data_IF_421637699805
#
_entry.id   IF_421637699805
#
_cell.length_a   1.000
_cell.length_b   1.000
_cell.length_c   1.000
_cell.angle_alpha   90.00
_cell.angle_beta   90.00
_cell.angle_gamma   90.00
#
_symmetry.space_group_name_H-M   'P 1'
#
loop_
_entity.id
_entity.type
_entity.pdbx_description
1 polymer ?
#
# COMPACT_ATOMS: atom_id res chain seq x y z
N UNK A 1 -10.27 -87.41 -23.06
CA UNK A 1 -10.95 -85.69 -23.28
C UNK A 1 -10.91 -84.93 -22.10
N UNK A 2 -10.28 -84.61 -21.27
CA UNK A 2 -10.45 -84.06 -20.05
C UNK A 2 -10.92 -82.34 -19.99
N UNK A 3 -12.00 -81.91 -20.29
CA UNK A 3 -12.68 -80.47 -20.26
C UNK A 3 -11.96 -79.55 -19.18
N UNK A 4 -11.08 -78.71 -19.46
CA UNK A 4 -10.76 -77.85 -18.36
C UNK A 4 -11.73 -76.83 -18.01
N UNK A 5 -12.88 -76.76 -16.92
CA UNK A 5 -14.05 -75.62 -16.59
C UNK A 5 -12.52 -74.49 -16.01
N UNK A 6 -12.84 -73.62 -17.15
CA UNK A 6 -12.30 -72.61 -16.72
C UNK A 6 -13.20 -71.68 -15.56
N UNK A 7 -13.20 -71.70 -14.49
CA UNK A 7 -14.31 -70.86 -13.28
C UNK A 7 -13.97 -69.32 -13.93
N UNK A 8 -14.98 -68.82 -13.68
CA UNK A 8 -15.53 -67.22 -14.11
C UNK A 8 -14.85 -66.64 -12.65
N UNK A 9 -13.89 -65.52 -12.97
CA UNK A 9 -13.26 -64.88 -11.75
C UNK A 9 -14.13 -63.97 -11.64
N UNK A 10 -14.79 -63.66 -10.82
CA UNK A 10 -16.36 -63.27 -9.85
C UNK A 10 -15.91 -61.88 -10.17
N UNK A 11 -16.65 -61.14 -11.38
CA UNK A 11 -16.99 -59.59 -11.97
C UNK A 11 -17.30 -58.63 -10.75
N UNK A 12 -18.10 -59.51 -9.87
CA UNK A 12 -18.44 -58.89 -8.19
C UNK A 12 -17.59 -58.11 -7.31
N UNK A 13 -16.19 -59.22 -7.19
CA UNK A 13 -15.06 -58.69 -6.66
C UNK A 13 -13.83 -57.45 -6.90
N UNK A 14 -13.75 -57.03 -8.52
CA UNK A 14 -13.80 -56.40 -8.63
C UNK A 14 -14.80 -54.66 -9.31
N UNK A 15 -15.83 -54.83 -8.72
CA UNK A 15 -16.88 -53.64 -8.26
C UNK A 15 -16.73 -52.92 -7.29
N UNK A 16 -16.94 -53.89 -6.18
CA UNK A 16 -16.51 -53.97 -4.73
C UNK A 16 -15.24 -52.80 -4.76
N UNK A 17 -14.09 -53.35 -4.62
CA UNK A 17 -12.65 -52.63 -4.75
C UNK A 17 -12.90 -51.35 -5.33
N UNK A 18 -13.12 -51.38 -6.47
CA UNK A 18 -13.54 -49.81 -7.64
C UNK A 18 -14.26 -48.90 -6.98
N UNK A 19 -15.36 -49.58 -5.94
CA UNK A 19 -16.40 -48.91 -5.25
C UNK A 19 -15.47 -47.96 -3.80
N UNK A 20 -14.82 -48.85 -3.29
CA UNK A 20 -13.55 -48.96 -1.80
C UNK A 20 -12.76 -47.07 -2.59
N UNK A 21 -12.03 -47.75 -3.67
CA UNK A 21 -11.49 -46.77 -4.02
C UNK A 21 -12.01 -45.25 -4.60
N UNK A 22 -13.23 -44.97 -4.85
CA UNK A 22 -14.02 -44.07 -5.19
C UNK A 22 -13.99 -43.08 -4.12
N UNK A 23 -14.69 -44.09 -2.87
CA UNK A 23 -15.13 -43.30 -1.53
C UNK A 23 -13.79 -43.15 -1.34
N UNK A 24 -12.86 -43.74 -0.95
CA UNK A 24 -11.50 -43.20 -0.66
C UNK A 24 -10.86 -41.95 -0.77
N UNK A 25 -11.07 -42.07 -2.29
CA UNK A 25 -10.82 -40.44 -3.48
C UNK A 25 -11.45 -39.54 -2.62
N UNK A 26 -12.85 -39.62 -2.86
CA UNK A 26 -13.78 -38.89 -2.14
C UNK A 26 -13.63 -38.19 -0.66
N UNK A 27 -13.33 -39.22 -0.13
CA UNK A 27 -12.90 -38.65 1.38
C UNK A 27 -11.43 -38.00 1.58
N UNK A 28 -10.90 -38.62 0.53
CA UNK A 28 -9.20 -37.85 0.43
C UNK A 28 -9.57 -36.15 -0.05
N UNK A 29 -10.82 -35.88 -1.18
CA UNK A 29 -11.10 -35.17 -2.09
C UNK A 29 -11.49 -34.34 -0.98
N UNK A 30 -12.51 -34.47 0.11
CA UNK A 30 -13.04 -33.95 1.06
C UNK A 30 -12.14 -33.12 2.18
N UNK A 31 -10.88 -34.17 3.16
CA UNK A 31 -10.10 -33.41 3.56
C UNK A 31 -9.41 -32.28 2.71
N UNK A 32 -8.67 -32.71 1.58
CA UNK A 32 -8.09 -31.04 1.26
C UNK A 32 -9.14 -30.57 0.92
N UNK A 33 -10.24 -30.04 0.35
CA UNK A 33 -11.28 -29.23 0.42
C UNK A 33 -10.95 -28.41 1.65
N UNK A 34 -11.40 -28.86 2.95
CA UNK A 34 -11.12 -28.49 4.00
C UNK A 34 -10.18 -27.65 4.36
N UNK A 35 -8.82 -28.31 3.85
CA UNK A 35 -7.50 -27.60 4.07
C UNK A 35 -7.74 -26.30 3.20
N UNK A 36 -7.95 -26.29 2.04
CA UNK A 36 -7.61 -25.34 0.95
C UNK A 36 -8.67 -24.60 1.76
N UNK A 37 -9.96 -24.45 2.32
CA UNK A 37 -10.54 -23.22 3.25
C UNK A 37 -10.32 -22.87 4.25
N UNK A 38 -9.29 -23.64 4.90
CA UNK A 38 -8.77 -22.89 6.17
C UNK A 38 -7.95 -22.07 5.11
N UNK A 39 -6.77 -22.59 4.45
CA UNK A 39 -5.66 -21.65 4.23
C UNK A 39 -6.50 -20.27 3.26
N UNK A 40 -7.57 -20.87 2.85
CA UNK A 40 -8.24 -19.56 1.95
C UNK A 40 -8.88 -18.30 3.04
N UNK A 41 -9.54 -19.13 4.33
CA UNK A 41 -9.88 -18.11 5.42
C UNK A 41 -8.31 -17.54 6.06
N UNK A 42 -7.62 -17.90 6.54
CA UNK A 42 -6.47 -17.26 6.76
C UNK A 42 -5.50 -16.22 6.26
N UNK A 43 -5.58 -16.38 4.61
CA UNK A 43 -4.96 -15.79 3.29
C UNK A 43 -6.06 -14.38 3.62
N UNK A 44 -7.65 -14.27 3.36
CA UNK A 44 -8.46 -13.51 3.64
C UNK A 44 -8.75 -12.28 4.82
N UNK A 45 -8.18 -13.37 6.01
CA UNK A 45 -8.18 -12.60 7.55
C UNK A 45 -6.57 -11.47 7.55
N UNK A 46 -5.61 -12.22 6.81
CA UNK A 46 -4.48 -11.71 6.78
C UNK A 46 -4.40 -10.82 5.85
N UNK A 47 -5.19 -10.47 4.35
CA UNK A 47 -6.07 -9.34 3.39
C UNK A 47 -6.52 -8.57 4.46
N UNK A 48 -7.39 -8.17 5.00
CA UNK A 48 -8.24 -7.63 5.45
C UNK A 48 -7.69 -6.82 6.78
N UNK A 49 -6.94 -7.68 7.42
CA UNK A 49 -5.83 -6.39 8.13
C UNK A 49 -4.90 -5.66 7.54
N UNK A 50 -4.46 -6.18 6.76
CA UNK A 50 -3.42 -5.41 5.90
C UNK A 50 -4.55 -4.27 5.15
N UNK A 51 -5.19 -4.32 4.91
CA UNK A 51 -6.27 -3.46 4.20
C UNK A 51 -6.81 -2.37 5.26
N UNK A 52 -6.71 -2.70 5.94
CA UNK A 52 -7.11 -2.13 7.27
C UNK A 52 -6.19 -1.27 7.72
N UNK A 53 -4.51 -1.62 7.85
CA UNK A 53 -3.60 -0.81 8.22
C UNK A 53 -3.18 0.20 7.48
N UNK A 54 -3.33 -0.16 6.16
CA UNK A 54 -3.52 0.63 4.76
C UNK A 54 -4.37 1.65 5.13
N UNK A 55 -5.39 1.40 5.15
CA UNK A 55 -6.61 2.82 5.55
C UNK A 55 -6.91 3.58 6.46
N UNK A 56 -6.09 3.36 7.55
CA UNK A 56 -5.62 3.83 9.07
C UNK A 56 -4.58 4.94 8.68
N UNK A 57 -3.54 4.52 7.55
CA UNK A 57 -2.55 5.46 7.23
C UNK A 57 -2.84 6.31 6.50
N UNK A 58 -3.71 5.98 5.12
CA UNK A 58 -4.36 6.93 4.41
C UNK A 58 -5.24 7.76 5.46
N UNK A 59 -5.47 7.67 6.24
CA UNK A 59 -6.27 8.44 7.38
C UNK A 59 -5.49 9.63 8.12
N UNK A 60 -4.37 8.99 8.76
CA UNK A 60 -3.34 9.97 8.99
C UNK A 60 -2.62 10.81 7.92
N UNK A 61 -2.21 10.27 6.56
CA UNK A 61 -1.61 11.38 5.60
C UNK A 61 -2.98 12.75 5.42
N UNK A 62 -4.42 12.03 5.70
CA UNK A 62 -4.77 12.89 5.02
C UNK A 62 -5.15 14.17 6.24
N UNK A 63 -4.71 13.64 7.70
CA UNK A 63 -4.47 14.66 8.50
C UNK A 63 -3.54 15.42 8.62
N UNK A 64 -2.23 15.00 8.45
CA UNK A 64 -1.01 15.42 8.15
C UNK A 64 -0.64 16.91 6.80
N UNK A 65 -1.88 16.50 5.82
CA UNK A 65 -0.78 16.88 4.57
C UNK A 65 -2.05 18.00 4.97
N UNK A 66 -2.93 18.70 5.43
CA UNK A 66 -3.23 20.73 5.93
C UNK A 66 -2.53 20.59 6.68
N UNK A 67 -1.99 19.87 7.87
CA UNK A 67 -0.68 20.51 8.54
C UNK A 67 0.47 20.83 7.95
N UNK A 68 0.76 20.09 7.07
CA UNK A 68 2.18 20.13 6.29
C UNK A 68 1.89 21.69 5.18
N UNK A 69 0.39 22.09 4.97
CA UNK A 69 0.35 22.88 4.07
C UNK A 69 -0.09 24.59 4.53
N UNK A 70 -0.36 24.54 5.69
CA UNK A 70 -0.79 25.09 6.75
C UNK A 70 0.80 25.75 7.02
N UNK A 71 1.59 24.87 7.71
CA UNK A 71 2.50 24.90 8.44
C UNK A 71 3.63 26.11 7.45
N UNK A 72 3.63 25.05 6.00
CA UNK A 72 4.66 25.72 4.67
C UNK A 72 4.17 27.27 3.88
N UNK A 73 2.71 27.48 3.94
CA UNK A 73 1.87 28.83 3.79
C UNK A 73 2.67 29.76 4.79
N UNK A 74 2.30 29.43 6.03
CA UNK A 74 2.96 30.43 7.18
C UNK A 74 4.29 30.93 7.00
N UNK A 75 5.14 30.01 7.06
CA UNK A 75 6.44 30.00 6.82
C UNK A 75 6.74 30.61 5.64
N UNK A 76 6.26 30.14 4.33
CA UNK A 76 6.93 31.03 3.12
C UNK A 76 5.93 32.62 3.39
N UNK A 77 5.12 32.84 3.83
CA UNK A 77 4.37 34.33 3.87
C UNK A 77 5.21 35.14 4.81
N UNK A 78 5.47 34.17 5.95
CA UNK A 78 6.22 35.02 6.72
C UNK A 78 7.77 35.78 6.16
N UNK A 79 8.16 34.43 5.62
CA UNK A 79 9.39 35.20 4.52
C UNK A 79 9.57 36.12 3.47
N UNK A 80 8.34 36.07 2.90
CA UNK A 80 7.80 36.91 1.77
C UNK A 80 7.66 38.33 2.37
N UNK A 81 7.31 38.73 3.52
CA UNK A 81 6.65 39.93 4.16
C UNK A 81 7.75 40.45 4.71
N UNK A 82 8.46 39.95 5.27
CA UNK A 82 9.91 39.97 5.30
C UNK A 82 11.17 40.79 4.41
N UNK A 83 11.26 39.69 3.33
CA UNK A 83 11.88 40.53 2.17
C UNK A 83 10.85 42.05 1.81
N UNK A 84 10.09 41.54 1.40
CA UNK A 84 9.12 43.13 1.06
C UNK A 84 9.12 44.33 1.86
N UNK A 85 9.37 43.88 3.59
CA UNK A 85 9.58 45.08 4.64
C UNK A 85 11.35 45.68 4.51
N UNK A 86 11.67 44.62 3.97
CA UNK A 86 13.69 44.75 3.57
C UNK A 86 13.65 45.60 3.03
N UNK A 87 13.27 45.16 1.54
CA UNK A 87 13.00 46.07 0.55
C UNK A 87 12.37 47.39 1.05
N UNK A 88 11.12 47.56 1.22
CA UNK A 88 10.92 48.59 1.55
C UNK A 88 11.70 49.73 1.90
N UNK A 89 12.38 49.31 3.75
CA UNK A 89 13.28 49.83 4.20
C UNK A 89 14.03 50.41 3.08
N UNK A 90 15.04 49.95 2.45
CA UNK A 90 15.60 50.03 1.62
C UNK A 90 15.63 50.98 0.49
N UNK A 91 14.36 51.30 -0.32
CA UNK A 91 13.78 52.30 -0.76
C UNK A 91 13.77 53.66 -0.40
N UNK A 92 12.90 53.41 0.82
CA UNK A 92 12.93 54.50 1.56
C UNK A 92 14.14 54.70 2.15
N UNK A 93 14.93 54.55 2.58
CA UNK A 93 16.28 54.84 2.68
C UNK A 93 17.11 55.80 1.41
N UNK A 94 17.41 55.24 0.27
CA UNK A 94 17.76 55.88 -1.30
C UNK A 94 16.71 56.99 -1.57
N UNK A 95 15.70 57.12 -1.29
CA UNK A 95 15.04 58.07 -1.23
C UNK A 95 15.08 59.10 -0.38
N UNK A 96 15.47 58.85 0.82
CA UNK A 96 16.05 59.59 1.61
C UNK A 96 17.45 60.37 1.48
N UNK A 97 18.17 59.44 1.14
CA UNK A 97 19.46 60.10 0.79
C UNK A 97 19.20 61.28 -0.48
N UNK A 98 18.38 60.84 -1.76
CA UNK A 98 18.27 61.89 -2.95
C UNK A 98 17.55 63.17 -2.05
N UNK A 99 16.94 63.27 -1.47
CA UNK A 99 16.66 64.48 -0.66
C UNK A 99 17.06 65.14 0.33
N UNK A 100 17.86 64.75 0.49
CA UNK A 100 19.09 65.33 1.54
C UNK A 100 20.23 65.95 0.88
N UNK A 101 20.19 64.94 -0.47
CA UNK A 101 20.96 65.64 -1.71
C UNK A 101 20.55 67.19 -2.79
N UNK A 102 19.42 66.86 -2.50
CA UNK A 102 18.60 68.00 -2.69
C UNK A 102 18.22 69.04 -1.84
N UNK A 103 18.30 68.96 -0.89
CA UNK A 103 18.83 69.85 0.03
C UNK A 103 17.57 70.24 1.23
N UNK A 104 16.44 69.13 1.11
CA UNK A 104 15.08 68.78 1.81
C UNK A 104 15.40 68.12 2.95
N UNK A 105 16.05 68.55 3.99
CA UNK A 105 16.51 67.73 5.00
C UNK A 105 14.92 67.50 6.41
N UNK A 106 14.29 68.33 5.67
CA UNK A 106 12.71 67.81 6.72
C UNK A 106 12.22 66.67 6.20
N UNK A 107 11.69 66.86 4.62
CA UNK A 107 11.05 65.21 3.96
C UNK A 107 12.15 64.32 3.99
N UNK A 108 13.89 64.52 3.90
CA UNK A 108 14.36 63.50 3.90
C UNK A 108 14.80 62.79 5.46
N UNK A 109 14.65 63.11 6.77
CA UNK A 109 13.58 62.75 8.38
C UNK A 109 12.73 62.40 7.93
N UNK A 110 11.84 62.63 7.37
CA UNK A 110 10.27 62.01 7.51
C UNK A 110 10.44 60.83 6.98
N UNK A 111 10.86 60.71 5.89
CA UNK A 111 11.15 59.23 5.15
C UNK A 111 12.21 58.44 5.78
N UNK A 112 13.30 58.66 6.31
CA UNK A 112 14.09 57.96 7.53
C UNK A 112 12.92 57.14 8.35
N UNK A 113 12.27 57.93 8.88
CA UNK A 113 11.24 57.73 9.77
C UNK A 113 10.81 56.22 9.62
N UNK A 114 9.82 56.66 8.70
CA UNK A 114 9.36 55.46 7.62
C UNK A 114 10.38 54.20 7.54
N UNK A 115 11.45 54.31 6.97
CA UNK A 115 12.42 53.43 6.48
C UNK A 115 12.49 52.58 7.78
N UNK A 116 12.87 53.31 8.86
CA UNK A 116 13.29 52.65 10.26
C UNK A 116 11.84 51.71 10.66
N UNK A 117 10.55 52.06 10.32
CA UNK A 117 9.31 51.75 10.87
C UNK A 117 9.25 50.18 9.61
N UNK A 118 9.88 50.11 8.62
CA UNK A 118 9.87 49.44 7.62
C UNK A 118 10.88 47.99 8.01
N UNK A 119 11.81 48.77 8.26
CA UNK A 119 13.41 47.88 8.86
C UNK A 119 12.79 47.12 10.47
N UNK A 120 12.30 47.97 11.37
CA UNK A 120 11.57 47.32 12.36
C UNK A 120 9.94 46.70 12.33
N UNK A 121 9.53 46.33 11.10
CA UNK A 121 8.50 45.21 11.04
C UNK A 121 9.75 43.89 9.82
N UNK A 122 10.28 44.48 9.47
CA UNK A 122 11.36 43.04 8.72
C UNK A 122 12.06 42.41 9.69
N UNK A 123 12.48 42.96 10.92
CA UNK A 123 13.39 42.30 12.10
C UNK A 123 12.18 41.62 13.24
N UNK A 124 11.07 41.79 12.74
CA UNK A 124 9.68 41.59 13.62
C UNK A 124 9.58 40.13 12.70
N UNK A 125 9.48 39.89 11.48
CA UNK A 125 9.27 38.98 10.46
C UNK A 125 10.52 38.01 10.67
N UNK A 126 11.59 38.34 10.72
CA UNK A 126 12.81 37.47 10.95
C UNK A 126 12.58 36.65 12.23
N UNK A 127 12.45 37.09 12.80
CA UNK A 127 12.07 36.74 14.53
C UNK A 127 11.03 35.81 14.44
N UNK A 128 9.53 35.80 14.02
CA UNK A 128 8.69 35.06 14.05
C UNK A 128 9.03 33.76 13.00
N UNK A 129 9.84 33.87 11.63
CA UNK A 129 10.41 32.55 10.78
C UNK A 129 11.45 31.76 11.75
N UNK A 130 10.91 30.55 11.55
CA UNK A 130 11.77 29.61 11.53
C UNK A 130 12.73 29.57 10.78
N UNK A 131 12.98 30.05 9.28
CA UNK A 131 13.94 29.97 8.38
C UNK A 131 15.08 31.11 8.95
N UNK A 132 14.90 31.83 10.11
CA UNK A 132 16.01 32.51 10.61
C UNK A 132 16.35 32.40 12.23
N UNK A 133 15.22 31.58 12.95
CA UNK A 133 15.01 31.36 14.13
C UNK A 133 15.99 29.59 14.32
N UNK A 134 15.85 29.10 13.40
CA UNK A 134 16.30 27.70 13.65
C UNK A 134 17.67 27.13 12.63
N UNK A 135 18.84 27.11 13.46
CA UNK A 135 20.08 27.27 12.49
C UNK A 135 20.40 26.19 11.28
N UNK A 136 19.49 24.90 11.95
CA UNK A 136 19.15 23.95 10.32
C UNK A 136 18.55 24.98 9.19
N UNK A 137 17.75 25.53 9.48
CA UNK A 137 17.53 26.68 7.88
C UNK A 137 17.86 27.83 8.18
N UNK A 138 18.84 28.68 9.10
CA UNK A 138 18.78 29.71 8.93
C UNK A 138 20.17 29.70 7.57
N UNK A 139 20.55 31.29 7.06
CA UNK A 139 21.13 31.31 6.23
C UNK A 139 22.91 31.16 6.79
N UNK A 140 23.84 30.40 6.37
CA UNK A 140 25.25 30.25 6.29
C UNK A 140 25.71 31.60 6.47
N UNK A 141 25.67 32.35 5.30
CA UNK A 141 26.85 33.71 5.37
C UNK A 141 25.17 35.18 4.86
N UNK A 142 25.69 36.60 5.59
CA UNK A 142 25.09 37.68 5.86
C UNK A 142 24.25 38.02 4.48
N UNK A 143 23.08 37.83 4.49
CA UNK A 143 22.34 37.98 3.23
C UNK A 143 22.12 37.07 2.21
N UNK A 144 22.28 35.95 3.20
CA UNK A 144 21.95 34.53 2.28
C UNK A 144 20.81 34.36 2.26
N UNK A 145 20.15 33.10 1.63
CA UNK A 145 18.57 32.40 1.34
C UNK A 145 18.89 31.51 2.77
N UNK A 146 17.93 31.51 3.43
CA UNK A 146 17.50 30.34 4.07
C UNK A 146 17.55 28.81 3.63
N UNK A 147 17.81 28.17 3.87
CA UNK A 147 17.72 26.52 3.35
C UNK A 147 16.19 25.86 3.22
N UNK A 148 15.33 26.66 2.66
CA UNK A 148 14.27 26.43 2.52
C UNK A 148 14.14 24.32 1.84
N UNK A 149 14.73 24.08 1.55
CA UNK A 149 14.55 22.50 0.84
C UNK A 149 14.92 21.73 2.32
N UNK A 150 16.18 22.20 2.72
CA UNK A 150 15.74 21.23 4.50
C UNK A 150 14.83 21.27 4.94
N UNK A 151 14.14 22.45 5.43
CA UNK A 151 12.92 22.86 5.69
C UNK A 151 11.81 22.28 5.56
N UNK A 152 11.49 21.94 4.37
CA UNK A 152 10.77 21.31 3.23
C UNK A 152 11.12 19.79 3.85
N UNK A 153 12.06 19.06 3.83
CA UNK A 153 12.34 17.67 3.80
C UNK A 153 12.30 17.26 5.02
N UNK A 154 12.34 18.15 6.14
CA UNK A 154 12.49 17.92 7.79
C UNK A 154 11.05 17.98 7.89
N UNK A 155 10.03 18.59 7.18
CA UNK A 155 8.72 18.94 7.41
C UNK A 155 7.69 17.72 7.03
N UNK A 156 8.46 17.38 5.97
CA UNK A 156 7.40 16.15 4.96
C UNK A 156 7.90 14.86 5.55
N UNK A 157 9.26 14.93 6.50
CA UNK A 157 9.80 13.76 7.20
C UNK A 157 8.54 12.56 7.66
N UNK A 158 7.74 13.05 8.67
CA UNK A 158 6.63 12.18 9.50
C UNK A 158 5.86 11.65 8.13
N UNK A 159 5.13 12.67 7.31
CA UNK A 159 4.59 12.78 6.20
C UNK A 159 4.86 10.95 5.38
N UNK A 160 6.42 11.32 5.14
CA UNK A 160 6.72 10.17 4.15
C UNK A 160 6.82 8.76 4.75
N UNK A 161 6.75 8.80 6.03
CA UNK A 161 7.37 7.63 6.58
C UNK A 161 6.04 7.34 7.01
N UNK A 162 4.64 7.85 7.21
CA UNK A 162 3.38 7.32 7.04
C UNK A 162 2.68 6.88 5.66
N UNK A 163 3.77 7.41 4.71
CA UNK A 163 3.15 7.05 3.34
C UNK A 163 3.96 5.65 3.13
N UNK A 164 5.12 5.93 3.21
CA UNK A 164 6.41 4.27 3.18
C UNK A 164 5.05 3.20 4.00
N UNK A 165 4.60 3.38 5.09
CA UNK A 165 4.09 2.33 6.00
C UNK A 165 2.61 2.13 5.30
N UNK A 166 2.11 3.13 4.57
CA UNK A 166 0.65 2.76 3.74
C UNK A 166 0.74 2.22 2.76
N UNK A 167 1.93 2.13 2.29
CA UNK A 167 2.70 1.56 0.70
C UNK A 167 2.97 0.19 1.26
N UNK A 168 3.35 0.03 2.06
CA UNK A 168 3.93 -1.72 2.43
C UNK A 168 2.34 -2.43 3.09
N UNK A 169 1.33 -1.94 3.52
CA UNK A 169 0.38 -2.41 3.90
C UNK A 169 -0.42 -2.32 2.62
N UNK A 170 -0.24 -1.66 1.71
CA UNK A 170 -1.52 -2.11 0.92
C UNK A 170 -0.82 -2.99 -0.40
N UNK A 171 0.90 -3.13 -0.14
CA UNK A 171 1.35 -4.62 -1.05
C UNK A 171 1.23 -5.71 -0.46
N UNK A 172 0.84 -5.62 0.78
CA UNK A 172 0.82 -6.92 2.05
C UNK A 172 -0.79 -7.38 1.72
N UNK A 173 -1.32 -6.21 1.61
CA UNK A 173 -3.11 -6.36 0.87
C UNK A 173 -2.84 -7.17 0.23
N UNK A 174 -2.19 -6.96 -1.21
CA UNK A 174 -2.48 -7.20 -2.47
C UNK A 174 -2.16 -8.70 -2.63
N UNK A 175 -0.94 -8.83 -1.93
CA UNK A 175 -0.41 -10.30 -1.68
C UNK A 175 -1.18 -11.54 -1.28
N UNK A 176 -1.89 -10.72 -0.51
CA UNK A 176 -2.64 -11.52 0.40
C UNK A 176 -3.87 -11.65 -0.17
N UNK A 177 -4.65 -11.32 -0.82
CA UNK A 177 -5.93 -10.68 -1.61
C UNK A 177 -5.54 -11.64 -3.17
N UNK A 178 -4.75 -12.20 -3.66
CA UNK A 178 -4.24 -12.72 -4.63
C UNK A 178 -4.11 -14.17 -4.37
N UNK A 179 -3.38 -14.91 -3.17
CA UNK A 179 -3.29 -15.90 -2.54
C UNK A 179 -4.68 -16.73 -2.33
N UNK A 180 -5.60 -15.18 -1.70
CA UNK A 180 -6.92 -15.81 -0.98
C UNK A 180 -7.63 -16.51 -2.31
N UNK A 181 -7.84 -15.61 -3.35
CA UNK A 181 -8.63 -15.82 -4.74
C UNK A 181 -8.21 -17.19 -5.62
N UNK A 182 -6.21 -17.72 -5.51
CA UNK A 182 -6.04 -18.64 -5.89
C UNK A 182 -6.56 -20.11 -5.19
N UNK A 183 -6.51 -19.57 -3.66
CA UNK A 183 -7.13 -20.92 -2.88
C UNK A 183 -8.73 -21.05 -3.42
N UNK A 184 -9.74 -20.11 -3.72
CA UNK A 184 -10.66 -20.07 -4.01
C UNK A 184 -10.69 -20.46 -5.82
N UNK A 185 -10.15 -20.26 -6.26
CA UNK A 185 -9.99 -21.30 -7.67
C UNK A 185 -9.59 -22.55 -7.57
N UNK A 186 -8.74 -22.99 -6.52
CA UNK A 186 -8.26 -24.31 -6.18
C UNK A 186 -9.40 -25.15 -5.69
N UNK A 187 -10.20 -24.63 -4.65
CA UNK A 187 -11.71 -24.93 -4.00
C UNK A 187 -12.57 -25.41 -5.50
N UNK A 188 -12.57 -24.56 -6.15
CA UNK A 188 -13.27 -24.62 -7.54
C UNK A 188 -13.23 -25.15 -8.84
N UNK A 189 -11.90 -25.59 -8.74
CA UNK A 189 -11.37 -27.19 -9.35
C UNK A 189 -11.31 -28.40 -8.52
N UNK A 190 -11.26 -28.28 -7.54
CA UNK A 190 -11.37 -29.54 -6.84
C UNK A 190 -13.39 -29.81 -6.40
N UNK A 191 -14.17 -28.83 -6.67
CA UNK A 191 -15.40 -29.13 -6.82
C UNK A 191 -16.06 -29.69 -8.47
N UNK A 192 -14.93 -29.75 -9.25
CA UNK A 192 -15.07 -30.23 -10.51
C UNK A 192 -14.68 -32.25 -10.37
N UNK A 193 -13.54 -32.52 -9.79
CA UNK A 193 -13.26 -34.00 -9.20
C UNK A 193 -14.21 -34.65 -8.37
N UNK A 194 -14.96 -33.25 -7.46
CA UNK A 194 -15.79 -34.24 -6.41
C UNK A 194 -17.39 -34.61 -7.83
N UNK A 195 -17.51 -33.74 -8.34
CA UNK A 195 -18.35 -34.14 -9.56
C UNK A 195 -18.28 -35.12 -10.34
N UNK A 196 -17.12 -35.46 -10.82
CA UNK A 196 -16.62 -36.09 -11.37
C UNK A 196 -16.59 -38.16 -10.69
N UNK A 197 -16.28 -37.87 -9.58
CA UNK A 197 -16.59 -39.11 -8.69
C UNK A 197 -18.13 -39.64 -8.50
N UNK A 198 -18.61 -38.52 -8.38
CA UNK A 198 -20.30 -38.69 -8.28
C UNK A 198 -20.66 -39.35 -9.36
N UNK A 199 -20.25 -39.04 -10.30
CA UNK A 199 -20.57 -39.28 -11.56
C UNK A 199 -20.27 -41.11 -11.93
N UNK A 200 -18.98 -41.38 -11.56
CA UNK A 200 -18.43 -42.70 -11.40
C UNK A 200 -18.95 -43.49 -10.45
N UNK A 201 -19.81 -42.71 -9.39
CA UNK A 201 -20.60 -43.93 -8.50
C UNK A 201 -21.70 -44.15 -9.10
N UNK A 202 -22.42 -43.19 -9.70
CA UNK A 202 -23.79 -43.13 -10.62
C UNK A 202 -23.93 -44.50 -12.16
N UNK A 203 -22.98 -44.06 -12.61
CA UNK A 203 -22.81 -44.86 -13.90
C UNK A 203 -22.53 -46.50 -13.93
N UNK A 204 -23.05 -47.18 -14.30
CA UNK A 204 -23.34 -49.22 -14.59
C UNK A 204 -21.97 -48.91 -15.44
N UNK A 205 -21.63 -49.07 -16.29
CA UNK A 205 -20.50 -49.29 -17.24
C UNK A 205 -19.22 -48.84 -16.53
N UNK A 206 -18.37 -50.05 -16.19
CA UNK A 206 -16.92 -50.05 -15.73
C UNK A 206 -15.81 -49.32 -16.60
N UNK A 207 -16.17 -49.31 -17.74
CA UNK A 207 -14.93 -48.50 -18.85
C UNK A 207 -15.07 -46.94 -18.18
N UNK A 208 -16.42 -46.32 -18.26
CA UNK A 208 -16.91 -44.79 -17.99
C UNK A 208 -16.89 -44.51 -16.57
N UNK A 209 -17.17 -45.72 -15.39
CA UNK A 209 -16.45 -45.62 -14.29
C UNK A 209 -15.12 -45.00 -13.87
N UNK A 210 -14.23 -45.95 -14.80
CA UNK A 210 -12.63 -45.87 -14.66
C UNK A 210 -12.51 -44.25 -15.33
N UNK A 211 -12.97 -43.94 -16.30
CA UNK A 211 -12.71 -43.03 -17.11
C UNK A 211 -12.92 -41.37 -16.53
N UNK A 212 -14.55 -41.42 -15.64
CA UNK A 212 -14.57 -40.48 -14.71
C UNK A 212 -13.03 -40.10 -13.63
N UNK A 213 -13.33 -41.22 -12.80
CA UNK A 213 -12.33 -41.43 -11.59
C UNK A 213 -10.95 -41.19 -12.06
N UNK A 214 -10.03 -41.74 -13.40
CA UNK A 214 -9.07 -41.12 -13.62
C UNK A 214 -9.20 -39.43 -14.01
N UNK A 215 -9.84 -39.08 -14.95
CA UNK A 215 -10.23 -37.44 -14.99
C UNK A 215 -10.16 -36.86 -13.50
N UNK A 216 -10.87 -37.15 -12.64
CA UNK A 216 -11.23 -36.71 -11.44
C UNK A 216 -9.68 -36.48 -10.48
N UNK A 217 -8.84 -37.47 -10.76
CA UNK A 217 -7.90 -37.59 -9.93
C UNK A 217 -6.76 -36.90 -10.83
N UNK A 218 -6.79 -36.60 -12.20
CA UNK A 218 -6.13 -35.44 -12.63
C UNK A 218 -6.34 -34.22 -12.43
N UNK A 219 -7.84 -33.89 -11.86
CA UNK A 219 -8.28 -32.55 -11.40
C UNK A 219 -7.72 -32.26 -9.71
N UNK A 220 -7.60 -33.38 -9.42
CA UNK A 220 -6.58 -33.21 -8.14
C UNK A 220 -5.23 -32.80 -7.82
N UNK A 221 -4.73 -33.48 -9.14
CA UNK A 221 -3.24 -33.58 -9.22
C UNK A 221 -2.96 -32.10 -9.50
N UNK A 222 -4.25 -30.92 -10.36
CA UNK A 222 -4.00 -29.96 -11.52
C UNK A 222 -4.10 -29.20 -9.51
N UNK A 223 -5.26 -29.44 -9.15
CA UNK A 223 -5.37 -28.44 -7.87
C UNK A 223 -3.96 -28.41 -6.63
N UNK A 224 -3.39 -29.23 -6.79
CA UNK A 224 -2.53 -29.69 -5.65
C UNK A 224 -1.34 -29.32 -6.31
N UNK A 225 -1.02 -28.95 -7.15
CA UNK A 225 0.07 -27.94 -8.55
C UNK A 225 -0.09 -26.59 -7.94
N UNK A 226 -1.40 -25.91 -8.01
CA UNK A 226 -1.74 -24.79 -7.70
C UNK A 226 -1.22 -24.21 -6.70
N UNK A 227 -1.92 -25.42 -6.07
CA UNK A 227 -1.70 -24.82 -4.10
C UNK A 227 -0.62 -24.58 -3.71
N UNK A 228 0.41 -25.93 -4.38
CA UNK A 228 1.68 -26.12 -4.50
C UNK A 228 2.33 -24.57 -4.50
N UNK A 229 2.13 -23.75 -5.87
CA UNK A 229 2.74 -22.69 -6.40
C UNK A 229 2.07 -21.47 -5.71
N UNK A 230 1.26 -21.51 -5.41
CA UNK A 230 0.45 -20.59 -4.30
C UNK A 230 1.18 -20.46 -2.84
N UNK A 231 1.68 -21.43 -2.67
CA UNK A 231 2.08 -21.71 -1.09
C UNK A 231 3.75 -20.66 -1.36
N UNK A 232 4.44 -20.72 -2.21
CA UNK A 232 6.09 -21.12 -2.36
C UNK A 232 5.91 -19.48 -3.04
N UNK A 233 4.94 -18.68 -3.74
CA UNK A 233 5.17 -17.65 -4.53
C UNK A 233 4.36 -16.77 -3.18
#
# INVERSE_FOLDING_TARGET
MTETVVSPVPEKENTERFKNLVIILTVLTTVLAAVLAALQSDASIRADIANRDSQFYAIQISGELPRVGLVTNYEFKVFGDYLTDLQQATVLELTALEQEQAGDTKAAQATRDLAAIAQARADLGKKFSVFYTDPRYAPTEQGGLPNSEQYLLDLNKTMNEILAKQNEAADAYEKWNRKADSYVTALTILAVAFFLFGLAQAVKSARMRLTFTGFGVVVILITLLVTFFTLVG
#
